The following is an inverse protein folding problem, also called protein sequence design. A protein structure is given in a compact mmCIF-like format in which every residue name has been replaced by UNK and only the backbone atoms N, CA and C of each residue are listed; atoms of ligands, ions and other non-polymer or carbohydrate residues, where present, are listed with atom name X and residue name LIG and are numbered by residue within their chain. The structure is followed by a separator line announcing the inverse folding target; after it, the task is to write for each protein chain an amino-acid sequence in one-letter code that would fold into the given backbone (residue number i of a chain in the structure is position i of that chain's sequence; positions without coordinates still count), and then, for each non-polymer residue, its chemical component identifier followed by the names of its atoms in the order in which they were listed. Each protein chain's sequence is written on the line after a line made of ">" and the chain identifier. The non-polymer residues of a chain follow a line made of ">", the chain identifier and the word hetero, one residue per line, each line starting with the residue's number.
data_IF_431558337950
#
_entry.id   IF_431558337950
#
_cell.length_a   1.000
_cell.length_b   1.000
_cell.length_c   1.000
_cell.angle_alpha   90.00
_cell.angle_beta   90.00
_cell.angle_gamma   90.00
#
_symmetry.space_group_name_H-M   'P 1'
#
loop_
_entity.id
_entity.type
_entity.pdbx_description
1 polymer ?
#
# COMPACT_ATOMS: atom_id res chain seq x y z
N UNK A 1 64.68 71.17 3.30
CA UNK A 1 65.39 71.96 2.21
C UNK A 1 67.23 71.30 2.65
N UNK A 2 67.91 71.21 1.15
CA UNK A 2 67.47 71.17 0.23
C UNK A 2 68.05 69.84 -0.30
N UNK A 3 67.62 68.38 -1.62
CA UNK A 3 67.47 68.85 -3.28
C UNK A 3 68.79 68.62 -3.86
N UNK A 4 68.72 68.20 -5.05
CA UNK A 4 69.26 67.84 -6.24
C UNK A 4 69.81 66.82 -6.32
N UNK A 5 70.51 65.85 -7.87
CA UNK A 5 69.79 65.86 -8.53
C UNK A 5 70.50 64.41 -9.49
N UNK A 6 69.41 63.57 -10.01
CA UNK A 6 69.50 63.28 -11.36
C UNK A 6 70.36 62.51 -12.57
N UNK A 7 70.37 61.36 -12.96
CA UNK A 7 70.65 60.89 -14.23
C UNK A 7 72.25 60.65 -14.73
N UNK A 8 72.75 59.90 -15.60
CA UNK A 8 72.14 59.17 -16.33
C UNK A 8 72.30 57.58 -16.71
N UNK A 9 71.66 57.43 -17.21
CA UNK A 9 71.87 55.65 -18.32
C UNK A 9 72.92 55.84 -19.70
N UNK A 10 72.87 54.70 -20.03
CA UNK A 10 73.27 53.96 -21.51
C UNK A 10 73.09 52.69 -21.85
N UNK A 11 73.12 52.47 -23.44
CA UNK A 11 72.50 50.98 -23.73
C UNK A 11 72.81 50.17 -24.22
N UNK A 12 72.61 49.04 -24.19
CA UNK A 12 72.50 47.54 -25.29
C UNK A 12 74.08 47.29 -25.18
N UNK A 13 74.26 46.08 -25.70
CA UNK A 13 74.60 44.58 -26.61
C UNK A 13 74.42 43.27 -26.18
N UNK A 14 72.73 42.91 -27.29
CA UNK A 14 71.95 41.44 -27.09
C UNK A 14 72.14 40.40 -27.07
N UNK A 15 73.40 39.95 -27.95
CA UNK A 15 73.07 38.85 -28.70
C UNK A 15 74.20 37.37 -28.64
N UNK A 16 74.94 37.95 -27.76
CA UNK A 16 76.68 36.79 -27.28
C UNK A 16 75.76 36.18 -25.60
N UNK A 17 75.34 36.85 -24.78
CA UNK A 17 75.03 36.55 -23.71
C UNK A 17 73.59 35.32 -23.70
N UNK A 18 72.97 35.80 -24.88
CA UNK A 18 71.83 35.22 -24.94
C UNK A 18 71.79 33.15 -25.43
N UNK A 19 73.12 33.23 -26.48
CA UNK A 19 73.91 32.09 -26.89
C UNK A 19 73.72 30.95 -24.89
N UNK A 20 74.69 32.11 -24.93
CA UNK A 20 75.53 31.32 -23.14
C UNK A 20 74.49 30.65 -22.33
N UNK A 21 73.58 31.63 -22.03
CA UNK A 21 72.28 31.16 -21.35
C UNK A 21 71.55 30.06 -21.57
N UNK A 22 70.95 30.08 -22.92
CA UNK A 22 70.48 29.11 -23.82
C UNK A 22 71.56 27.74 -23.67
N UNK A 23 72.53 27.70 -23.71
CA UNK A 23 73.29 26.57 -23.33
C UNK A 23 73.55 26.14 -21.85
N UNK A 24 73.31 26.65 -21.29
CA UNK A 24 73.28 26.76 -19.85
C UNK A 24 71.97 26.05 -19.21
N UNK A 25 70.75 26.49 -19.40
CA UNK A 25 69.69 25.92 -19.69
C UNK A 25 69.23 24.86 -19.81
N UNK A 26 70.02 24.29 -21.04
CA UNK A 26 70.19 23.32 -21.72
C UNK A 26 70.54 22.00 -21.12
N UNK A 27 71.86 22.59 -20.47
CA UNK A 27 72.32 21.64 -19.59
C UNK A 27 72.22 21.31 -18.70
N UNK A 28 71.40 22.83 -17.68
CA UNK A 28 70.77 22.24 -16.44
C UNK A 28 69.62 21.11 -16.68
N UNK A 29 68.96 21.70 -18.02
CA UNK A 29 67.38 21.00 -18.16
C UNK A 29 67.73 19.35 -18.49
N UNK A 30 68.93 19.08 -18.72
CA UNK A 30 69.44 17.61 -19.12
C UNK A 30 69.66 16.86 -17.71
N UNK A 31 70.54 18.07 -16.73
CA UNK A 31 71.09 17.20 -15.52
C UNK A 31 69.39 17.04 -14.75
N UNK A 32 68.75 17.57 -15.00
CA UNK A 32 67.11 17.61 -14.15
C UNK A 32 66.70 16.21 -14.68
N UNK A 33 66.80 16.38 -16.24
CA UNK A 33 65.96 14.82 -16.25
C UNK A 33 67.00 14.01 -16.19
N UNK A 34 68.04 13.78 -16.27
CA UNK A 34 68.71 12.60 -15.74
C UNK A 34 68.87 12.34 -14.57
N UNK A 35 68.78 13.48 -13.35
CA UNK A 35 68.31 13.02 -11.82
C UNK A 35 66.84 12.57 -11.81
N UNK A 36 66.15 12.53 -12.77
CA UNK A 36 64.45 12.51 -12.50
C UNK A 36 64.31 11.07 -13.03
N UNK A 37 65.24 10.63 -13.90
CA UNK A 37 65.23 8.96 -14.32
C UNK A 37 65.92 8.29 -13.35
N UNK A 38 67.10 8.95 -12.63
CA UNK A 38 67.57 8.07 -11.71
C UNK A 38 66.76 8.06 -10.67
N UNK A 39 65.79 9.14 -10.27
CA UNK A 39 65.47 8.61 -9.21
C UNK A 39 63.92 7.75 -9.14
N UNK A 40 63.20 7.59 -10.35
CA UNK A 40 62.65 6.67 -10.79
C UNK A 40 63.04 5.52 -10.46
N UNK A 41 64.02 5.14 -11.07
CA UNK A 41 65.09 3.94 -11.02
C UNK A 41 65.16 3.23 -9.27
N UNK A 42 65.03 4.18 -9.11
CA UNK A 42 65.71 3.89 -6.85
C UNK A 42 64.04 3.60 -6.50
N UNK A 43 63.16 3.81 -7.08
CA UNK A 43 61.99 3.89 -6.40
C UNK A 43 61.52 2.63 -6.88
N UNK A 44 61.55 2.12 -8.63
CA UNK A 44 61.49 1.14 -8.64
C UNK A 44 62.21 -0.27 -7.74
N UNK A 45 63.04 0.17 -7.80
CA UNK A 45 64.16 -0.93 -6.68
C UNK A 45 63.82 -1.36 -5.56
N UNK A 46 62.98 0.17 -4.78
CA UNK A 46 62.09 -0.16 -3.37
C UNK A 46 61.29 -1.17 -3.66
N UNK A 47 60.63 -0.68 -4.28
CA UNK A 47 59.20 -1.34 -4.60
C UNK A 47 59.68 -2.82 -4.57
N UNK A 48 60.29 -2.79 -5.66
CA UNK A 48 60.81 -4.46 -5.79
C UNK A 48 61.29 -5.30 -4.77
N UNK A 49 61.88 -4.66 -3.32
CA UNK A 49 62.38 -5.28 -2.33
C UNK A 49 60.82 -5.72 -1.47
N UNK A 50 59.97 -4.35 -1.65
CA UNK A 50 58.95 -5.09 -0.90
C UNK A 50 57.87 -6.23 -1.41
N UNK A 51 57.61 -6.18 -2.82
CA UNK A 51 57.22 -6.95 -3.44
C UNK A 51 58.19 -8.72 -3.20
N UNK A 52 59.11 -8.49 -3.30
CA UNK A 52 60.15 -9.73 -2.94
C UNK A 52 59.79 -10.14 -0.95
N UNK A 53 59.42 -9.35 -0.73
CA UNK A 53 59.30 -9.41 0.86
C UNK A 53 57.94 -10.36 0.99
N UNK A 54 56.81 -9.90 0.25
CA UNK A 54 55.43 -10.51 0.21
C UNK A 54 55.45 -11.43 -0.03
N UNK A 55 56.23 -11.80 -1.56
CA UNK A 55 56.12 -13.06 -2.28
C UNK A 55 57.03 -14.33 -1.63
N UNK A 56 58.11 -13.63 -0.85
CA UNK A 56 58.93 -14.36 -0.14
C UNK A 56 58.10 -15.02 1.11
N UNK A 57 57.18 -14.53 1.64
CA UNK A 57 56.14 -14.73 3.08
C UNK A 57 55.40 -15.24 2.59
N UNK A 58 54.85 -15.48 1.38
CA UNK A 58 53.64 -16.24 0.97
C UNK A 58 54.07 -17.46 0.43
N UNK A 59 55.67 -17.61 -0.08
CA UNK A 59 56.29 -18.94 -0.69
C UNK A 59 56.51 -19.96 0.29
N UNK A 60 56.97 -19.00 1.88
CA UNK A 60 57.23 -19.68 3.05
C UNK A 60 56.31 -20.18 3.82
N UNK A 61 54.90 -19.61 3.56
CA UNK A 61 53.57 -19.98 3.77
C UNK A 61 53.38 -21.35 2.63
N UNK A 62 53.61 -21.28 2.08
CA UNK A 62 52.91 -22.31 0.70
C UNK A 62 54.13 -23.71 1.02
N UNK A 63 55.30 -23.25 1.38
CA UNK A 63 56.13 -24.55 1.99
C UNK A 63 55.97 -25.24 2.98
N UNK A 64 55.50 -24.30 3.90
CA UNK A 64 54.67 -24.81 5.51
C UNK A 64 53.41 -25.50 5.35
N UNK A 65 52.61 -24.98 4.39
CA UNK A 65 51.68 -25.72 4.33
C UNK A 65 51.97 -27.16 3.28
N UNK A 66 52.51 -27.10 2.37
CA UNK A 66 53.19 -28.47 1.49
C UNK A 66 53.75 -29.59 2.88
N UNK A 67 54.47 -28.88 3.64
CA UNK A 67 55.56 -29.94 4.49
C UNK A 67 53.95 -30.48 6.07
N UNK A 68 52.58 -29.47 6.07
CA UNK A 68 51.71 -29.93 6.86
C UNK A 68 50.62 -30.45 6.15
N UNK A 69 50.14 -31.21 4.97
CA UNK A 69 48.89 -31.14 4.23
C UNK A 69 47.73 -31.17 4.81
N UNK A 70 48.06 -32.08 6.30
CA UNK A 70 46.75 -32.70 6.71
C UNK A 70 46.29 -31.20 7.89
N UNK A 71 46.99 -30.68 8.23
CA UNK A 71 46.75 -29.80 9.14
C UNK A 71 46.27 -28.33 8.23
N UNK A 72 47.04 -28.62 7.54
CA UNK A 72 47.11 -27.23 6.60
C UNK A 72 45.25 -27.09 5.85
N UNK A 73 44.83 -27.94 4.91
CA UNK A 73 43.71 -28.87 4.57
C UNK A 73 42.81 -29.12 5.55
N UNK A 74 42.88 -29.47 6.71
CA UNK A 74 42.08 -29.13 7.87
C UNK A 74 41.63 -27.60 8.47
N UNK A 75 42.82 -26.75 8.43
CA UNK A 75 42.88 -25.50 8.65
C UNK A 75 41.60 -24.55 7.73
N UNK A 76 42.24 -24.72 5.98
CA UNK A 76 42.10 -24.22 5.65
C UNK A 76 40.34 -24.61 5.34
N UNK A 77 39.94 -25.85 5.19
CA UNK A 77 38.25 -26.39 5.30
C UNK A 77 37.75 -25.57 6.53
N UNK A 78 37.90 -25.54 7.98
CA UNK A 78 37.63 -24.93 8.87
C UNK A 78 37.80 -23.77 8.42
N UNK A 79 38.13 -22.79 7.94
CA UNK A 79 38.16 -20.99 7.76
C UNK A 79 37.34 -21.18 6.84
N UNK A 80 37.03 -21.93 5.56
CA UNK A 80 36.10 -22.08 4.28
C UNK A 80 34.82 -22.62 4.92
N UNK A 81 34.45 -23.22 5.96
CA UNK A 81 33.20 -23.55 6.16
C UNK A 81 32.45 -22.24 7.26
N UNK A 82 33.40 -21.43 8.30
CA UNK A 82 33.25 -20.15 8.50
C UNK A 82 32.88 -19.15 7.89
N UNK A 83 33.65 -18.61 6.54
CA UNK A 83 34.06 -17.67 5.81
C UNK A 83 32.44 -17.85 4.81
N UNK A 84 32.17 -19.02 4.01
CA UNK A 84 31.13 -19.47 3.30
C UNK A 84 29.75 -19.37 3.84
N UNK A 85 29.51 -18.06 3.39
CA UNK A 85 27.47 -17.65 4.20
C UNK A 85 26.63 -18.75 4.08
N UNK A 86 26.51 -19.85 3.44
CA UNK A 86 25.95 -20.90 3.81
C UNK A 86 25.86 -21.90 4.76
N UNK A 87 27.24 -22.42 5.11
CA UNK A 87 27.02 -23.49 6.14
C UNK A 87 27.28 -22.19 7.54
N UNK A 88 27.83 -20.91 7.60
CA UNK A 88 27.71 -19.90 8.71
C UNK A 88 26.02 -19.87 9.20
N UNK A 89 25.30 -19.85 8.11
CA UNK A 89 23.81 -19.95 8.23
C UNK A 89 22.94 -20.89 9.01
N UNK A 90 23.87 -22.22 8.61
CA UNK A 90 23.19 -23.47 8.92
C UNK A 90 23.81 -23.95 10.55
N UNK A 91 24.52 -23.64 10.73
CA UNK A 91 25.34 -23.61 11.60
C UNK A 91 24.39 -22.43 12.95
N UNK A 92 24.12 -21.53 12.25
CA UNK A 92 23.75 -20.41 13.27
C UNK A 92 21.91 -21.06 13.60
N UNK A 93 21.27 -21.44 12.77
CA UNK A 93 20.20 -21.58 13.01
C UNK A 93 19.95 -23.30 13.69
N UNK A 94 20.78 -23.96 13.53
CA UNK A 94 20.93 -25.64 14.17
C UNK A 94 21.51 -25.02 15.80
N UNK A 95 22.23 -23.83 16.33
CA UNK A 95 22.65 -23.95 17.27
C UNK A 95 21.63 -23.36 17.92
N UNK A 96 20.66 -21.98 17.47
CA UNK A 96 19.76 -21.42 18.24
C UNK A 96 18.53 -22.22 17.93
N UNK A 97 18.24 -23.33 17.48
CA UNK A 97 17.05 -23.99 17.95
C UNK A 97 17.65 -25.18 19.03
N UNK A 98 18.76 -25.46 18.91
CA UNK A 98 19.59 -26.47 20.23
C UNK A 98 19.80 -25.68 21.43
N UNK A 99 19.33 -24.54 21.52
CA UNK A 99 19.33 -23.62 22.64
C UNK A 99 18.26 -23.34 23.24
N UNK A 100 16.60 -22.92 22.01
CA UNK A 100 15.36 -23.02 22.92
C UNK A 100 14.88 -24.18 23.48
N UNK A 101 14.90 -23.52 24.74
CA UNK A 101 14.70 -25.08 25.78
C UNK A 101 13.15 -25.23 24.99
N UNK A 102 12.92 -26.34 25.72
CA UNK A 102 11.57 -26.81 25.16
C UNK A 102 10.81 -26.22 25.93
N UNK A 103 10.75 -26.11 27.51
CA UNK A 103 9.97 -25.26 28.23
C UNK A 103 9.48 -23.75 28.05
N UNK A 104 10.42 -23.30 27.10
CA UNK A 104 10.02 -21.66 26.74
C UNK A 104 8.63 -22.00 25.31
N UNK A 105 9.27 -22.85 24.61
CA UNK A 105 7.75 -23.47 23.69
C UNK A 105 6.43 -23.76 24.27
N UNK A 106 6.74 -24.85 25.32
CA UNK A 106 5.56 -24.89 25.85
C UNK A 106 5.17 -23.92 26.73
N UNK A 107 5.88 -22.84 27.27
CA UNK A 107 4.88 -21.72 27.78
C UNK A 107 4.43 -20.69 26.83
N UNK A 108 5.30 -20.76 25.81
CA UNK A 108 4.53 -20.13 24.77
C UNK A 108 3.42 -20.74 24.26
N UNK A 109 3.19 -21.93 23.69
CA UNK A 109 2.21 -22.44 23.33
C UNK A 109 0.94 -22.71 24.35
N UNK A 110 1.33 -22.66 25.78
CA UNK A 110 0.30 -22.34 26.70
C UNK A 110 -0.32 -20.56 26.75
N UNK A 111 0.65 -20.42 26.65
CA UNK A 111 -0.06 -18.69 26.25
C UNK A 111 -1.03 -18.37 25.31
N UNK A 112 -0.87 -18.55 24.03
CA UNK A 112 -1.03 -18.91 22.64
C UNK A 112 -2.78 -19.69 23.26
N UNK A 113 -2.58 -20.52 23.84
CA UNK A 113 -3.74 -21.41 23.78
C UNK A 113 -4.81 -20.64 25.00
N UNK A 114 -4.06 -20.28 25.66
CA UNK A 114 -5.20 -19.37 26.51
C UNK A 114 -5.87 -17.76 26.08
N UNK A 115 -4.97 -17.66 25.06
CA UNK A 115 -4.88 -16.35 24.12
C UNK A 115 -6.73 -16.66 23.37
N UNK A 116 -6.08 -18.05 22.68
CA UNK A 116 -7.27 -18.34 21.77
C UNK A 116 -8.69 -18.69 22.62
N UNK A 117 -8.30 -19.65 23.77
CA UNK A 117 -9.35 -19.51 24.29
C UNK A 117 -10.44 -18.46 25.11
N UNK A 118 -9.31 -17.06 25.17
CA UNK A 118 -10.06 -16.04 25.76
C UNK A 118 -10.92 -15.50 24.54
N UNK A 119 -10.44 -15.35 23.29
CA UNK A 119 -11.22 -15.09 21.69
C UNK A 119 -11.95 -15.68 21.27
N UNK A 120 -11.94 -17.15 21.69
CA UNK A 120 -13.21 -18.08 21.39
C UNK A 120 -14.38 -17.56 22.40
N UNK A 121 -14.29 -17.25 23.64
CA UNK A 121 -15.35 -17.13 24.57
C UNK A 121 -16.04 -15.70 23.97
N UNK A 122 -15.34 -14.36 23.93
CA UNK A 122 -15.91 -13.46 23.76
C UNK A 122 -16.17 -13.44 22.00
N UNK A 123 -15.91 -14.53 21.37
CA UNK A 123 -16.55 -14.56 20.04
C UNK A 123 -18.21 -15.59 20.23
N UNK A 124 -17.50 -16.57 21.25
CA UNK A 124 -19.37 -17.12 21.49
C UNK A 124 -20.85 -15.81 22.41
N UNK A 125 -19.83 -14.93 23.11
CA UNK A 125 -20.35 -14.21 24.01
C UNK A 125 -21.32 -13.27 23.12
N UNK A 126 -20.55 -12.64 21.82
CA UNK A 126 -20.68 -11.48 20.58
C UNK A 126 -21.90 -12.43 19.68
N UNK A 127 -21.91 -13.67 19.22
CA UNK A 127 -22.24 -14.48 18.42
C UNK A 127 -23.76 -15.14 18.80
N UNK A 128 -23.82 -14.98 20.32
CA UNK A 128 -25.17 -15.46 20.49
C UNK A 128 -26.19 -14.30 21.09
N UNK A 129 -25.24 -12.77 21.41
CA UNK A 129 -25.97 -11.61 21.04
C UNK A 129 -26.65 -11.04 19.67
N UNK A 130 -25.70 -11.65 18.73
CA UNK A 130 -26.04 -11.48 17.50
C UNK A 130 -26.71 -12.00 16.84
N UNK A 131 -27.10 -13.45 17.79
CA UNK A 131 -28.18 -14.56 16.58
C UNK A 131 -29.55 -14.06 17.13
N UNK A 132 -29.62 -13.22 18.70
CA UNK A 132 -30.43 -13.04 19.24
C UNK A 132 -31.46 -11.75 18.93
N UNK A 133 -30.47 -10.58 18.52
CA UNK A 133 -30.70 -9.71 17.43
C UNK A 133 -31.31 -10.29 16.19
N UNK A 134 -30.51 -11.51 15.40
CA UNK A 134 -31.26 -11.57 14.06
C UNK A 134 -32.77 -12.26 13.62
N UNK A 135 -32.52 -13.05 15.07
CA UNK A 135 -34.26 -13.89 15.81
C UNK A 135 -35.17 -12.55 15.55
N UNK A 136 -34.84 -12.02 16.73
CA UNK A 136 -36.09 -10.61 16.97
C UNK A 136 -36.49 -9.87 15.98
N UNK A 137 -34.79 -9.57 14.69
CA UNK A 137 -35.18 -9.06 13.76
C UNK A 137 -36.22 -9.39 12.89
N UNK A 138 -36.09 -10.40 12.79
CA UNK A 138 -36.63 -11.69 11.81
C UNK A 138 -38.15 -12.04 11.86
N UNK A 139 -38.50 -12.09 13.24
CA UNK A 139 -39.92 -12.19 13.88
C UNK A 139 -40.93 -10.71 13.16
N UNK A 140 -39.65 -9.56 13.72
CA UNK A 140 -39.97 -8.35 13.40
C UNK A 140 -40.31 -7.72 12.09
N UNK A 141 -39.73 -8.78 11.45
CA UNK A 141 -40.04 -8.67 9.48
C UNK A 141 -41.13 -8.90 9.25
N UNK A 142 -41.68 -10.75 9.80
CA UNK A 142 -42.56 -11.69 9.37
C UNK A 142 -44.02 -10.79 9.78
N UNK A 143 -43.76 -10.60 11.20
CA UNK A 143 -45.08 -9.63 11.83
C UNK A 143 -45.29 -8.47 11.02
N UNK A 144 -44.18 -7.32 10.58
CA UNK A 144 -44.34 -6.50 9.72
C UNK A 144 -45.06 -6.65 8.18
N UNK A 145 -44.34 -7.93 7.61
CA UNK A 145 -44.98 -8.47 6.17
C UNK A 145 -46.48 -8.79 6.75
N UNK A 146 -46.85 -9.62 7.32
CA UNK A 146 -48.09 -9.71 7.70
C UNK A 146 -49.12 -8.71 7.70
N UNK A 147 -49.04 -7.55 8.83
CA UNK A 147 -49.58 -6.27 8.56
C UNK A 147 -49.77 -5.66 7.67
N UNK A 148 -48.45 -5.35 6.52
CA UNK A 148 -48.45 -4.75 5.72
C UNK A 148 -49.62 -5.78 4.47
N UNK A 149 -49.27 -6.74 4.68
CA UNK A 149 -50.08 -7.47 3.46
C UNK A 149 -51.77 -7.57 3.63
N UNK A 150 -51.88 -7.49 5.05
CA UNK A 150 -53.78 -7.28 5.91
C UNK A 150 -53.78 -5.66 4.95
N UNK A 151 -52.98 -4.51 5.31
CA UNK A 151 -53.29 -3.44 5.32
C UNK A 151 -54.00 -3.20 3.71
N UNK A 152 -52.48 -3.93 3.02
CA UNK A 152 -52.89 -4.02 1.64
C UNK A 152 -54.48 -4.51 0.95
N UNK A 153 -54.62 -5.39 1.69
CA UNK A 153 -56.30 -6.27 1.28
C UNK A 153 -57.39 -5.10 1.65
N UNK A 154 -57.25 -4.43 2.96
CA UNK A 154 -58.03 -3.38 3.11
C UNK A 154 -57.89 -2.17 2.04
N UNK A 155 -57.17 -2.30 2.00
CA UNK A 155 -56.82 -0.77 0.80
C UNK A 155 -57.31 -1.82 -0.62
N UNK A 156 -57.07 -2.57 -0.97
CA UNK A 156 -58.02 -3.06 -2.08
C UNK A 156 -59.03 -3.45 -2.03
N UNK A 157 -60.00 -3.35 -1.18
CA UNK A 157 -61.49 -3.47 -0.46
C UNK A 157 -61.70 -2.03 -0.55
N UNK A 158 -60.98 -1.16 0.04
CA UNK A 158 -61.47 0.28 -0.47
C UNK A 158 -61.26 0.95 -2.08
N UNK A 159 -60.26 0.58 -2.57
CA UNK A 159 -60.57 0.35 -4.15
C UNK A 159 -60.87 0.39 -4.83
N UNK A 160 -61.98 -0.90 -4.58
CA UNK A 160 -62.81 -1.67 -5.44
C UNK A 160 -64.13 -0.73 -5.05
N UNK A 161 -64.34 -0.37 -3.46
CA UNK A 161 -65.62 0.14 -3.26
C UNK A 161 -65.60 2.15 -4.14
N UNK A 162 -64.65 2.50 -4.12
CA UNK A 162 -64.29 3.58 -4.59
C UNK A 162 -64.56 3.78 -6.04
N UNK A 163 -64.16 2.31 -6.41
CA UNK A 163 -64.55 2.14 -8.59
C UNK A 163 -65.86 1.72 -7.93
N UNK A 164 -66.75 1.61 -7.49
CA UNK A 164 -68.16 1.04 -7.07
C UNK A 164 -68.71 2.24 -7.82
N UNK A 165 -68.49 3.50 -6.32
CA UNK A 165 -68.99 4.58 -6.16
C UNK A 165 -68.59 6.24 -7.59
N UNK A 166 -67.31 5.70 -7.86
CA UNK A 166 -67.27 6.25 -9.05
C UNK A 166 -67.77 5.76 -10.32
N UNK A 167 -68.18 4.62 -10.26
CA UNK A 167 -69.13 3.60 -11.52
C UNK A 167 -70.30 4.39 -11.55
N UNK A 168 -71.50 4.65 -10.40
CA UNK A 168 -72.25 4.85 -10.02
C UNK A 168 -72.73 6.25 -9.84
N UNK A 169 -71.69 7.09 -10.09
CA UNK A 169 -71.52 9.05 -9.89
C UNK A 169 -71.36 9.16 -11.72
N UNK A 170 -70.52 8.26 -12.22
CA UNK A 170 -70.83 8.61 -14.15
C UNK A 170 -72.04 8.22 -14.23
N UNK A 171 -72.64 6.97 -14.09
CA UNK A 171 -73.95 6.60 -14.59
C UNK A 171 -75.10 7.43 -14.16
N UNK A 172 -75.01 7.99 -13.24
CA UNK A 172 -75.92 9.05 -12.41
C UNK A 172 -76.00 9.97 -13.52
N UNK A 173 -74.59 10.81 -13.55
CA UNK A 173 -74.58 11.87 -14.26
C UNK A 173 -74.91 11.75 -15.88
N UNK A 174 -74.55 10.39 -16.35
CA UNK A 174 -75.03 10.04 -17.58
C UNK A 174 -76.36 10.39 -17.92
N UNK A 175 -77.27 9.81 -17.11
CA UNK A 175 -78.49 9.87 -16.97
C UNK A 175 -79.12 11.30 -16.66
N UNK A 176 -78.26 11.93 -15.74
CA UNK A 176 -78.91 13.50 -15.85
C UNK A 176 -78.66 14.28 -17.20
N UNK A 177 -77.83 13.75 -17.66
CA UNK A 177 -77.37 14.51 -18.80
C UNK A 177 -78.81 14.60 -20.29
N UNK A 178 -79.64 13.37 -20.09
CA UNK A 178 -80.55 13.43 -20.85
C UNK A 178 -81.45 14.15 -20.01
N UNK A 179 -81.89 14.59 -18.77
CA UNK A 179 -82.89 15.95 -18.71
C UNK A 179 -82.63 16.79 -19.23
N UNK A 180 -84.10 17.86 -19.85
CA UNK A 180 -84.11 19.35 -19.91
C UNK A 180 -84.06 19.99 -19.33
N UNK A 181 -83.46 20.74 -18.11
CA UNK A 181 -84.18 21.59 -17.47
C UNK A 181 -82.45 22.47 -16.89
N UNK A 182 -82.42 23.42 -16.43
CA UNK A 182 -81.33 24.20 -15.41
C UNK A 182 -81.45 23.05 -14.11
N UNK A 183 -82.18 22.87 -13.42
CA UNK A 183 -82.14 22.45 -12.41
C UNK A 183 -80.81 20.77 -12.22
N UNK A 184 -80.76 20.32 -13.73
CA UNK A 184 -80.66 19.28 -13.75
C UNK A 184 -78.82 19.70 -13.65
N UNK A 185 -78.29 20.80 -14.22
CA UNK A 185 -77.12 21.10 -14.71
C UNK A 185 -76.66 21.73 -13.23
N UNK A 186 -76.51 21.80 -12.20
CA UNK A 186 -76.60 21.66 -10.15
C UNK A 186 -75.68 20.33 -10.30
N UNK A 187 -76.87 19.19 -10.15
CA UNK A 187 -76.61 17.91 -10.32
C UNK A 187 -75.59 17.05 -10.74
N UNK A 188 -75.43 17.49 -11.82
CA UNK A 188 -74.46 17.08 -12.91
C UNK A 188 -73.04 18.20 -12.43
N UNK A 189 -72.84 19.07 -12.01
CA UNK A 189 -71.47 19.48 -11.35
C UNK A 189 -71.44 18.38 -9.86
N UNK A 190 -71.92 18.66 -9.30
CA UNK A 190 -72.06 17.78 -7.87
C UNK A 190 -71.84 16.27 -8.21
N UNK A 191 -71.98 15.58 -9.17
CA UNK A 191 -72.22 14.11 -9.33
C UNK A 191 -70.53 14.22 -10.17
N UNK A 192 -70.42 14.98 -11.07
CA UNK A 192 -69.10 15.06 -11.61
C UNK A 192 -67.98 15.45 -10.81
N UNK A 193 -67.97 16.24 -9.84
CA UNK A 193 -66.91 16.26 -8.86
C UNK A 193 -66.72 15.11 -7.74
N UNK A 194 -67.67 14.29 -7.32
CA UNK A 194 -67.49 13.54 -6.68
C UNK A 194 -66.84 12.30 -7.55
N UNK A 195 -67.71 11.76 -8.99
CA UNK A 195 -66.74 11.10 -9.74
C UNK A 195 -65.37 11.15 -9.56
N UNK A 196 -64.70 12.53 -9.81
CA UNK A 196 -63.41 12.98 -9.74
C UNK A 196 -62.47 12.83 -8.78
N UNK A 197 -63.26 12.93 -7.69
CA UNK A 197 -62.43 13.05 -6.36
C UNK A 197 -62.89 11.50 -5.79
N UNK A 198 -63.48 10.61 -6.14
CA UNK A 198 -63.47 8.96 -5.98
C UNK A 198 -62.20 8.50 -6.64
N UNK A 199 -62.46 9.44 -8.25
CA UNK A 199 -61.18 8.61 -9.43
C UNK A 199 -59.93 8.57 -8.49
N UNK A 200 -60.07 10.05 -7.56
CA UNK A 200 -58.56 10.80 -7.23
C UNK A 200 -58.10 9.47 -6.23
N UNK A 201 -58.70 9.52 -5.00
CA UNK A 201 -58.47 8.81 -4.08
C UNK A 201 -58.03 6.88 -4.48
N UNK A 202 -59.27 6.67 -5.28
CA UNK A 202 -58.61 5.49 -5.94
C UNK A 202 -57.28 5.49 -6.50
N UNK A 203 -57.00 6.87 -7.03
CA UNK A 203 -55.51 6.29 -8.09
C UNK A 203 -54.42 6.41 -6.86
N UNK A 204 -54.58 7.06 -5.57
CA UNK A 204 -53.62 7.90 -4.39
C UNK A 204 -53.58 5.98 -3.84
N UNK A 205 -54.77 5.16 -3.55
CA UNK A 205 -54.72 4.08 -2.57
C UNK A 205 -54.36 2.96 -3.29
N UNK A 206 -54.33 3.26 -5.20
CA UNK A 206 -53.91 2.44 -5.97
C UNK A 206 -52.20 2.22 -5.89
N UNK A 207 -52.14 3.83 -5.67
CA UNK A 207 -50.09 3.87 -5.74
C UNK A 207 -49.45 3.26 -4.19
N UNK A 208 -50.34 3.55 -3.18
CA UNK A 208 -50.17 2.48 -1.89
C UNK A 208 -49.82 1.59 -2.19
N UNK A 209 -50.60 0.47 -2.86
CA UNK A 209 -50.72 -0.51 -3.01
C UNK A 209 -49.68 -1.21 -3.65
N UNK A 210 -49.10 -0.49 -4.58
CA UNK A 210 -48.15 -0.71 -6.05
C UNK A 210 -46.63 -0.93 -4.88
N UNK A 211 -46.88 0.10 -3.87
CA UNK A 211 -45.36 0.16 -3.30
C UNK A 211 -45.60 -1.09 -2.22
N UNK A 212 -46.61 -2.06 -1.23
CA UNK A 212 -46.45 -2.59 -1.03
C UNK A 212 -46.08 -4.12 -1.93
N UNK A 213 -46.64 -3.66 -3.19
CA UNK A 213 -46.37 -4.82 -3.91
C UNK A 213 -44.41 -5.02 -4.43
N UNK A 214 -44.29 -3.77 -4.92
CA UNK A 214 -42.73 -3.87 -4.89
C UNK A 214 -41.72 -4.19 -4.04
N UNK A 215 -41.94 -4.10 -2.57
CA UNK A 215 -41.29 -5.04 -1.94
C UNK A 215 -41.63 -6.26 -1.79
N UNK A 216 -42.32 -7.06 -3.07
CA UNK A 216 -42.50 -8.41 -2.60
C UNK A 216 -43.73 -9.05 -1.94
N UNK A 217 -44.57 -8.04 -1.38
CA UNK A 217 -45.58 -8.53 -0.69
C UNK A 217 -46.92 -8.72 -1.63
N UNK A 218 -47.24 -9.87 -1.92
CA UNK A 218 -48.52 -10.15 -2.99
C UNK A 218 -49.70 -9.77 -2.00
N UNK A 219 -50.82 -8.84 -2.39
CA UNK A 219 -51.69 -8.05 -1.99
C UNK A 219 -52.79 -8.55 -2.07
#
# INVERSE_FOLDING_TARGET
>A
MPTDAESPSPEEKPSTTSKSRFSEITTTSQAHFSQTIDSLQDVKSEIGVYEDKLFGKVKEGINIAASHPLITSAVAAGLGFVALKRPRRLLYYKTLRLFTSEETLLSQADAKVKELRQSISLLKAESEKLERRASLAEEELIRGRTKLRQAGKQIQGVIRSAYKIERQATGLRDILRELPRAEASKFRSQVSSLASEAKQERNALSKEVAKISNHGISV
#
